data_IF_278511651487
#
_entry.id   IF_278511651487
#
_cell.length_a   1.000
_cell.length_b   1.000
_cell.length_c   1.000
_cell.angle_alpha   90.00
_cell.angle_beta   90.00
_cell.angle_gamma   90.00
#
_symmetry.space_group_name_H-M   'P 1'
#
loop_
_entity.id
_entity.type
_entity.pdbx_description
1 polymer ?
#
# COMPACT_ATOMS: atom_id res chain seq x y z
N UNK A 1 -0.98 7.38 8.51
CA UNK A 1 -1.29 5.39 8.02
C UNK A 1 -1.60 4.92 9.11
N UNK A 2 -1.28 5.15 10.51
CA UNK A 2 -1.81 4.48 11.17
C UNK A 2 -3.21 4.20 11.10
N UNK A 3 -3.75 4.40 11.35
CA UNK A 3 -5.40 4.56 11.41
C UNK A 3 -6.24 3.71 10.09
N UNK A 4 -5.05 2.94 9.41
CA UNK A 4 -5.43 2.08 8.30
C UNK A 4 -4.56 0.94 7.83
N UNK A 5 -3.34 1.09 8.59
CA UNK A 5 -2.51 0.35 8.25
C UNK A 5 -1.27 0.05 9.72
N UNK A 6 -1.80 0.33 10.90
CA UNK A 6 -1.05 0.82 12.29
C UNK A 6 -0.88 -0.25 12.66
N UNK A 7 0.26 -0.72 14.06
CA UNK A 7 0.49 -1.80 14.46
C UNK A 7 -0.41 -2.14 15.48
N UNK A 8 -1.30 -1.06 16.00
CA UNK A 8 -2.69 -1.24 16.89
C UNK A 8 -3.61 -1.59 16.05
N UNK A 9 -4.23 -2.17 15.31
CA UNK A 9 -4.95 -2.38 14.26
C UNK A 9 -4.85 -4.55 14.32
N UNK A 10 -3.51 -4.48 14.43
CA UNK A 10 -2.98 -5.64 14.98
C UNK A 10 -2.72 -6.27 16.23
N UNK A 11 -3.36 -7.77 16.28
CA UNK A 11 -3.71 -8.59 17.73
C UNK A 11 -1.82 -9.07 18.02
N UNK A 12 -1.22 -9.17 18.72
CA UNK A 12 -0.07 -9.40 18.91
C UNK A 12 0.36 -10.54 18.06
N UNK A 13 -0.11 -12.00 17.84
CA UNK A 13 0.19 -13.15 17.88
C UNK A 13 -0.39 -13.08 16.50
N UNK A 14 -0.78 -11.93 15.47
CA UNK A 14 -0.94 -11.98 13.99
C UNK A 14 -0.19 -10.75 13.35
N UNK A 15 0.59 -10.60 14.05
CA UNK A 15 1.72 -9.53 13.62
C UNK A 15 3.06 -10.33 12.85
N UNK A 16 2.54 -9.98 11.37
CA UNK A 16 3.23 -10.58 10.40
C UNK A 16 4.19 -9.69 8.96
N UNK A 17 4.89 -9.01 9.34
CA UNK A 17 5.01 -7.86 8.40
C UNK A 17 4.83 -8.58 6.83
N UNK A 18 5.27 -10.25 6.48
CA UNK A 18 5.20 -10.54 5.71
C UNK A 18 3.90 -10.33 4.27
N UNK A 19 2.70 -10.26 5.53
CA UNK A 19 1.29 -10.45 4.73
C UNK A 19 0.91 -9.19 5.12
N UNK A 20 1.17 -8.17 6.37
CA UNK A 20 0.74 -6.78 6.48
C UNK A 20 0.66 -5.95 5.18
N UNK A 21 -0.68 -5.49 4.75
CA UNK A 21 -0.68 -4.29 3.84
C UNK A 21 -0.81 -2.97 3.96
N UNK A 22 -0.06 -1.85 3.13
CA UNK A 22 -0.44 -0.66 3.01
C UNK A 22 -2.01 -0.22 2.07
N UNK A 23 -2.75 -1.20 1.88
CA UNK A 23 -3.71 -1.07 0.92
C UNK A 23 -4.61 -0.16 1.58
N UNK A 24 -4.93 -0.23 2.91
CA UNK A 24 -5.66 0.75 3.21
C UNK A 24 -5.37 2.39 3.07
N UNK A 25 -3.96 2.69 3.80
CA UNK A 25 -3.32 3.70 3.31
C UNK A 25 -3.46 4.63 2.00
N UNK A 26 -3.32 3.95 1.17
CA UNK A 26 -3.96 4.14 -0.45
C UNK A 26 -5.21 4.43 -0.26
N UNK A 27 -6.22 3.83 -0.07
CA UNK A 27 -7.83 4.28 0.11
C UNK A 27 -8.02 5.57 0.90
N UNK A 28 -6.96 6.04 2.26
CA UNK A 28 -7.39 6.97 2.64
C UNK A 28 -6.53 8.34 1.76
N UNK A 29 -5.69 8.02 1.00
CA UNK A 29 -4.80 8.68 -0.07
C UNK A 29 -6.04 9.17 -0.97
N UNK A 30 -6.38 8.01 -1.64
CA UNK A 30 -7.43 8.17 -2.98
C UNK A 30 -8.59 9.21 -2.56
N UNK A 31 -9.14 8.67 -1.39
CA UNK A 31 -10.27 9.86 -0.79
C UNK A 31 -10.02 11.22 -0.38
N UNK A 32 -9.11 11.47 0.22
CA UNK A 32 -8.18 12.80 0.13
C UNK A 32 -8.32 13.33 -1.64
N UNK A 33 -7.86 12.52 -2.38
CA UNK A 33 -7.42 13.09 -3.64
C UNK A 33 -8.77 13.35 -4.47
N UNK A 34 -9.94 12.75 -4.38
CA UNK A 34 -11.00 12.75 -4.67
C UNK A 34 -12.10 13.70 -4.17
N UNK A 35 -11.63 14.38 -2.83
CA UNK A 35 -11.76 15.86 -2.44
C UNK A 35 -11.38 16.97 -3.14
N UNK A 36 -10.50 16.95 -4.54
CA UNK A 36 -9.42 17.73 -4.89
C UNK A 36 -8.65 18.68 -4.03
N UNK A 37 -8.05 17.98 -3.15
CA UNK A 37 -6.95 18.26 -2.29
C UNK A 37 -5.78 18.35 -2.69
N UNK A 38 -5.44 20.29 -3.25
CA UNK A 38 -3.30 20.00 -3.62
C UNK A 38 -2.51 19.56 -3.05
N UNK A 39 -2.82 19.51 -1.65
CA UNK A 39 -2.19 19.33 -0.52
C UNK A 39 -1.96 18.14 0.31
N UNK A 40 -1.27 16.98 0.89
CA UNK A 40 -1.29 15.92 1.69
C UNK A 40 -0.06 15.82 2.67
N UNK A 41 -0.67 15.89 4.16
CA UNK A 41 0.44 15.81 4.79
C UNK A 41 -0.07 14.57 5.73
N UNK A 42 0.95 13.37 5.25
CA UNK A 42 0.70 12.09 5.67
C UNK A 42 1.93 11.40 6.98
N UNK A 43 1.21 11.24 8.35
CA UNK A 43 1.97 10.54 9.46
C UNK A 43 2.28 9.08 9.43
N UNK A 44 3.13 8.60 8.70
CA UNK A 44 3.82 7.62 8.76
C UNK A 44 4.15 6.89 10.10
N UNK A 45 3.88 7.06 11.66
CA UNK A 45 4.57 6.10 12.58
C UNK A 45 3.65 5.32 12.68
N UNK A 46 3.76 4.31 13.80
CA UNK A 46 3.19 3.28 13.99
C UNK A 46 2.53 2.17 13.30
N UNK A 47 3.60 2.15 12.00
CA UNK A 47 3.41 0.75 11.24
C UNK A 47 3.11 -0.81 11.73
N UNK A 48 2.20 -1.34 11.46
CA UNK A 48 1.82 -2.94 11.02
C UNK A 48 2.72 -3.13 10.33
N UNK A 49 3.25 -2.62 8.99
CA UNK A 49 3.36 -3.01 7.91
C UNK A 49 5.10 -2.83 7.34
N UNK A 50 5.58 -3.67 6.24
CA UNK A 50 6.86 -3.74 5.60
C UNK A 50 6.86 -4.15 4.42
N UNK A 51 6.00 -3.75 3.96
CA UNK A 51 5.47 -4.20 2.44
C UNK A 51 5.97 -3.37 1.38
N UNK A 52 6.85 -2.06 2.08
CA UNK A 52 7.42 -1.12 1.03
C UNK A 52 6.37 -0.14 0.40
N UNK A 53 5.18 0.02 0.81
CA UNK A 53 4.32 0.78 0.30
C UNK A 53 3.73 0.44 -0.76
N UNK A 54 4.16 -0.87 -1.41
CA UNK A 54 3.21 -1.48 -2.55
C UNK A 54 1.51 -1.56 -2.53
N UNK A 55 0.79 -1.99 -1.21
CA UNK A 55 -0.35 -2.13 -1.10
C UNK A 55 -0.72 -0.94 -1.37
N UNK A 56 -0.13 0.91 -0.72
CA UNK A 56 -0.79 1.81 -1.13
C UNK A 56 -0.91 2.25 -2.39
N UNK A 57 0.61 1.87 -3.27
CA UNK A 57 0.43 2.02 -4.67
C UNK A 57 -0.82 1.43 -5.61
N UNK A 58 -0.83 0.02 -5.12
CA UNK A 58 -1.88 -0.39 -5.77
C UNK A 58 -3.08 0.11 -5.43
N UNK A 59 -3.34 0.17 -4.38
CA UNK A 59 -4.76 1.35 -3.96
C UNK A 59 -5.22 2.66 -5.01
N UNK A 60 -3.71 3.16 -5.16
CA UNK A 60 -4.00 4.59 -5.89
C UNK A 60 -4.08 4.05 -7.83
N UNK A 61 -3.89 2.67 -8.02
CA UNK A 61 -4.23 2.48 -9.32
C UNK A 61 -2.72 1.82 -9.83
N UNK A 62 -1.78 2.03 -9.28
CA UNK A 62 -0.27 1.42 -9.54
C UNK A 62 -0.38 -0.22 -9.67
N UNK A 63 0.23 -0.98 -11.02
CA UNK A 63 0.22 -2.28 -11.00
C UNK A 63 1.53 -2.76 -10.78
N UNK A 64 2.08 -4.06 -9.91
CA UNK A 64 3.29 -4.21 -9.28
C UNK A 64 3.03 -5.66 -10.15
N UNK A 65 3.94 -6.44 -11.09
CA UNK A 65 4.09 -7.44 -11.90
C UNK A 65 5.74 -8.16 -11.16
N UNK A 66 4.94 -9.11 -11.53
CA UNK A 66 5.66 -10.01 -11.26
C UNK A 66 7.02 -10.55 -13.11
N UNK A 67 7.63 -11.39 -12.52
CA UNK A 67 7.62 -11.95 -14.16
C UNK A 67 7.28 -12.37 -15.50
N UNK A 68 5.95 -12.76 -14.72
CA UNK A 68 5.29 -13.58 -15.87
C UNK A 68 4.33 -13.00 -16.00
N UNK A 69 4.39 -11.42 -15.79
CA UNK A 69 3.50 -10.49 -16.12
C UNK A 69 1.93 -10.18 -14.63
N UNK A 70 2.22 -11.11 -13.86
CA UNK A 70 1.09 -11.15 -13.17
C UNK A 70 1.34 -10.30 -11.42
N UNK A 71 -0.15 -9.60 -11.56
CA UNK A 71 -0.04 -8.47 -10.57
C UNK A 71 0.19 -9.31 -9.07
N UNK A 72 1.23 -8.61 -8.63
CA UNK A 72 1.54 -9.29 -7.31
C UNK A 72 0.35 -9.08 -5.89
N UNK A 73 0.55 -10.05 -5.57
CA UNK A 73 -0.22 -10.45 -3.80
C UNK A 73 0.40 -9.03 -2.86
N UNK A 74 -0.76 -8.91 -2.09
CA UNK A 74 -0.69 -8.38 -1.05
C UNK A 74 0.92 -8.40 0.48
N UNK A 75 1.16 -7.49 0.86
CA UNK A 75 2.22 -7.67 1.90
C UNK A 75 3.78 -7.27 1.51
N UNK A 76 4.53 -7.85 2.80
CA UNK A 76 6.50 -7.74 2.25
C UNK A 76 6.60 -9.29 1.53
N UNK A 77 6.06 -9.93 1.65
CA UNK A 77 6.49 -11.40 1.24
C UNK A 77 6.56 -11.42 -0.14
N UNK A 78 5.70 -10.86 -0.94
CA UNK A 78 5.44 -10.84 -2.38
C UNK A 78 6.76 -9.57 -3.02
N UNK A 79 6.99 -8.77 -2.30
CA UNK A 79 8.13 -8.03 -2.96
C UNK A 79 9.13 -8.92 -3.21
N UNK A 80 9.79 -9.83 -2.87
CA UNK A 80 10.70 -11.11 -3.96
C UNK A 80 10.74 -11.08 -5.31
N UNK A 81 9.70 -11.45 -5.43
CA UNK A 81 8.51 -11.63 -7.05
C UNK A 81 8.98 -10.29 -7.61
N UNK A 82 8.55 -9.23 -7.34
CA UNK A 82 8.72 -7.97 -8.53
C UNK A 82 9.57 -7.86 -9.07
N UNK A 83 9.41 -7.59 -11.02
CA UNK A 83 10.01 -7.64 -11.70
C UNK A 83 9.71 -6.50 -12.48
N UNK A 84 8.53 -5.83 -12.03
CA UNK A 84 8.09 -4.50 -13.08
C UNK A 84 7.22 -3.83 -12.28
N UNK A 85 7.16 -2.53 -12.34
CA UNK A 85 6.19 -1.41 -11.89
C UNK A 85 5.34 -0.72 -12.72
N UNK A 86 4.21 -1.07 -13.35
CA UNK A 86 3.32 0.17 -14.31
C UNK A 86 2.63 1.21 -13.55
N UNK A 87 2.74 2.37 -13.94
CA UNK A 87 1.86 3.72 -13.15
C UNK A 87 1.37 4.36 -14.12
N UNK A 88 0.86 3.88 -15.42
CA UNK A 88 -0.38 4.51 -16.44
C UNK A 88 -1.51 4.64 -15.75
N UNK A 89 -1.84 3.71 -14.97
CA UNK A 89 -3.04 3.42 -14.67
C UNK A 89 -3.20 4.71 -12.96
N UNK A 90 -2.14 5.20 -12.65
CA UNK A 90 -2.23 5.92 -11.43
C UNK A 90 -2.97 6.90 -11.68
N UNK A 91 -4.38 7.05 -10.30
CA UNK A 91 -5.23 8.36 -9.82
C UNK A 91 -4.81 9.66 -10.09
N UNK A 92 -4.65 10.25 -11.01
CA UNK A 92 -4.42 11.62 -11.43
C UNK A 92 -5.39 12.33 -10.88
N UNK A 93 -5.65 13.38 -9.78
CA UNK A 93 -6.24 14.43 -9.27
C UNK A 93 -6.22 15.49 -10.46
#
# INVERSE_FOLDING_TARGET
MAAASGLHLVEPEKRNPLITTTFGTGELVKAALDRGVKHIIVGIGGSATNDGGIGMAQALGAKLLDKDGNELGFGGGELSKLASIDCLTLTLA
#
